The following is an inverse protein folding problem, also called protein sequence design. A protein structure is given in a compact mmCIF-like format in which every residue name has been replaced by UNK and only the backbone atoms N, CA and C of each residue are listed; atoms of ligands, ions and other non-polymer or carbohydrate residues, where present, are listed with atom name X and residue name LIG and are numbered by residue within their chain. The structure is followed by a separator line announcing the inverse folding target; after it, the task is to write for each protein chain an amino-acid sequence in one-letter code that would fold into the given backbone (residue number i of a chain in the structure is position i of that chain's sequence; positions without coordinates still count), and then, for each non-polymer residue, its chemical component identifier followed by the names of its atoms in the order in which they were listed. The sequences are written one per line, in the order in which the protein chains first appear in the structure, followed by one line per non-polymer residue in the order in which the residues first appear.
data_IF_261176622444
#
_entry.id   IF_261176622444
#
_cell.length_a   1.000
_cell.length_b   1.000
_cell.length_c   1.000
_cell.angle_alpha   90.00
_cell.angle_beta   90.00
_cell.angle_gamma   90.00
#
_symmetry.space_group_name_H-M   'P 1'
#
loop_
_entity.id
_entity.type
_entity.pdbx_description
1 polymer ?
2 polymer ?
3 non-polymer ?
4 non-polymer ?
5 non-polymer ?
6 water ?
#
# COMPACT_ATOMS: atom_id res chain seq x y z
N UNK A 1 -10.66 -21.87 -6.49
CA UNK A 1 -9.27 -21.60 -6.15
C UNK A 1 -8.53 -22.82 -5.67
N UNK A 2 -7.24 -22.89 -5.97
CA UNK A 2 -6.41 -24.02 -5.60
C UNK A 2 -6.23 -24.17 -4.10
N UNK A 3 -6.56 -23.14 -3.32
CA UNK A 3 -6.52 -23.23 -1.86
C UNK A 3 -7.88 -23.60 -1.27
N UNK A 4 -8.87 -23.88 -2.11
CA UNK A 4 -10.21 -24.16 -1.62
C UNK A 4 -10.30 -25.35 -0.69
N UNK A 5 -9.40 -26.33 -0.86
CA UNK A 5 -9.46 -27.55 -0.05
C UNK A 5 -8.64 -27.46 1.24
N UNK A 6 -7.90 -26.38 1.48
CA UNK A 6 -7.08 -26.27 2.68
C UNK A 6 -7.80 -25.49 3.78
N UNK A 7 -7.65 -25.96 5.02
CA UNK A 7 -8.20 -25.28 6.18
C UNK A 7 -7.73 -23.83 6.28
N UNK A 8 -8.65 -22.96 6.68
CA UNK A 8 -8.29 -21.57 6.94
C UNK A 8 -7.07 -21.47 7.85
N UNK A 9 -7.09 -22.21 8.97
CA UNK A 9 -6.00 -22.10 9.93
C UNK A 9 -4.69 -22.57 9.34
N UNK A 10 -4.75 -23.61 8.49
CA UNK A 10 -3.56 -24.13 7.83
C UNK A 10 -3.00 -23.14 6.82
N UNK A 11 -3.88 -22.45 6.10
CA UNK A 11 -3.43 -21.40 5.20
C UNK A 11 -2.71 -20.29 5.95
N UNK A 12 -3.24 -19.87 7.10
CA UNK A 12 -2.61 -18.81 7.89
C UNK A 12 -1.25 -19.28 8.40
N UNK A 13 -1.21 -20.52 8.92
CA UNK A 13 0.05 -21.08 9.41
C UNK A 13 1.09 -21.11 8.29
N UNK A 14 0.69 -21.55 7.09
CA UNK A 14 1.64 -21.62 5.99
C UNK A 14 2.03 -20.24 5.49
N UNK A 15 1.13 -19.26 5.56
CA UNK A 15 1.52 -17.89 5.22
C UNK A 15 2.66 -17.42 6.12
N UNK A 16 2.60 -17.74 7.41
CA UNK A 16 3.66 -17.34 8.33
C UNK A 16 4.95 -18.09 8.04
N UNK A 17 4.86 -19.38 7.71
CA UNK A 17 6.04 -20.12 7.30
C UNK A 17 6.65 -19.54 6.04
N UNK A 18 5.80 -19.22 5.05
CA UNK A 18 6.29 -18.65 3.80
C UNK A 18 7.01 -17.33 4.05
N UNK A 19 6.48 -16.49 4.94
CA UNK A 19 7.16 -15.25 5.29
C UNK A 19 8.54 -15.52 5.84
N UNK A 20 8.66 -16.51 6.74
CA UNK A 20 9.97 -16.83 7.30
C UNK A 20 10.95 -17.29 6.24
N UNK A 21 10.45 -18.00 5.22
CA UNK A 21 11.24 -18.50 4.12
C UNK A 21 11.41 -17.50 2.98
N UNK A 22 10.90 -16.27 3.16
CA UNK A 22 10.94 -15.22 2.14
C UNK A 22 10.33 -15.70 0.82
N UNK A 23 9.26 -16.49 0.92
CA UNK A 23 8.53 -17.01 -0.23
C UNK A 23 7.23 -16.20 -0.36
N UNK A 24 7.36 -14.98 -0.87
CA UNK A 24 6.24 -14.04 -0.78
C UNK A 24 5.13 -14.37 -1.77
N UNK A 25 5.45 -14.94 -2.93
CA UNK A 25 4.37 -15.36 -3.84
C UNK A 25 3.52 -16.43 -3.17
N UNK A 26 4.15 -17.42 -2.53
CA UNK A 26 3.41 -18.41 -1.77
C UNK A 26 2.60 -17.75 -0.66
N UNK A 27 3.24 -16.84 0.09
CA UNK A 27 2.56 -16.16 1.18
C UNK A 27 1.29 -15.48 0.69
N UNK A 28 1.38 -14.79 -0.46
CA UNK A 28 0.21 -14.10 -1.01
C UNK A 28 -0.87 -15.09 -1.42
N UNK A 29 -0.48 -16.20 -2.05
CA UNK A 29 -1.46 -17.19 -2.47
C UNK A 29 -2.17 -17.81 -1.28
N UNK A 30 -1.44 -18.06 -0.19
CA UNK A 30 -2.04 -18.60 1.02
C UNK A 30 -3.03 -17.62 1.64
N UNK A 31 -2.66 -16.33 1.69
CA UNK A 31 -3.54 -15.34 2.27
C UNK A 31 -4.76 -15.08 1.39
N UNK A 32 -4.58 -15.12 0.06
CA UNK A 32 -5.74 -15.03 -0.83
C UNK A 32 -6.72 -16.16 -0.53
N UNK A 33 -6.20 -17.38 -0.37
CA UNK A 33 -7.06 -18.50 -0.01
C UNK A 33 -7.76 -18.30 1.32
N UNK A 34 -7.06 -17.71 2.30
CA UNK A 34 -7.69 -17.45 3.59
C UNK A 34 -8.79 -16.41 3.46
N UNK A 35 -8.55 -15.34 2.70
CA UNK A 35 -9.60 -14.34 2.47
C UNK A 35 -10.82 -14.98 1.84
N UNK A 36 -10.60 -15.87 0.88
CA UNK A 36 -11.71 -16.45 0.13
C UNK A 36 -12.52 -17.45 0.96
N UNK A 37 -12.08 -17.78 2.17
CA UNK A 37 -12.97 -18.54 3.06
C UNK A 37 -14.18 -17.74 3.48
N UNK A 38 -14.15 -16.42 3.32
CA UNK A 38 -15.33 -15.60 3.54
C UNK A 38 -15.45 -15.00 4.93
N UNK A 39 -14.61 -15.41 5.87
CA UNK A 39 -14.62 -14.81 7.20
C UNK A 39 -13.80 -13.52 7.21
N UNK A 40 -14.16 -12.61 8.12
CA UNK A 40 -13.37 -11.40 8.30
C UNK A 40 -11.97 -11.77 8.80
N UNK A 41 -11.01 -10.86 8.60
CA UNK A 41 -9.62 -11.09 9.02
C UNK A 41 -9.32 -10.36 10.32
N UNK A 42 -8.53 -11.00 11.17
CA UNK A 42 -8.03 -10.35 12.37
C UNK A 42 -6.96 -9.33 12.01
N UNK A 43 -6.53 -8.55 13.01
CA UNK A 43 -5.46 -7.58 12.78
C UNK A 43 -4.21 -8.26 12.22
N UNK A 44 -3.77 -9.35 12.86
CA UNK A 44 -2.58 -10.05 12.39
C UNK A 44 -2.78 -10.55 10.97
N UNK A 45 -3.96 -11.12 10.69
CA UNK A 45 -4.21 -11.67 9.36
C UNK A 45 -4.23 -10.58 8.28
N UNK A 46 -4.81 -9.41 8.59
CA UNK A 46 -4.77 -8.30 7.65
C UNK A 46 -3.34 -7.93 7.31
N UNK A 47 -2.49 -7.88 8.33
CA UNK A 47 -1.11 -7.51 8.10
C UNK A 47 -0.36 -8.58 7.32
N UNK A 48 -0.68 -9.86 7.53
CA UNK A 48 -0.08 -10.91 6.72
C UNK A 48 -0.46 -10.74 5.26
N UNK A 49 -1.74 -10.45 5.00
CA UNK A 49 -2.20 -10.21 3.63
C UNK A 49 -1.44 -9.04 2.99
N UNK A 50 -1.33 -7.93 3.71
CA UNK A 50 -0.68 -6.74 3.17
C UNK A 50 0.82 -6.97 2.93
N UNK A 51 1.53 -7.52 3.92
CA UNK A 51 2.96 -7.78 3.77
C UNK A 51 3.22 -8.68 2.57
N UNK A 52 2.41 -9.73 2.39
CA UNK A 52 2.60 -10.66 1.28
C UNK A 52 2.51 -9.94 -0.06
N UNK A 53 1.40 -9.25 -0.30
CA UNK A 53 1.24 -8.62 -1.59
C UNK A 53 2.16 -7.43 -1.76
N UNK A 54 2.50 -6.72 -0.66
CA UNK A 54 3.45 -5.62 -0.79
C UNK A 54 4.80 -6.10 -1.30
N UNK A 55 5.25 -7.26 -0.81
CA UNK A 55 6.51 -7.83 -1.27
C UNK A 55 6.42 -8.26 -2.72
N UNK A 56 5.32 -8.92 -3.10
CA UNK A 56 5.16 -9.36 -4.49
C UNK A 56 5.15 -8.16 -5.42
N UNK A 57 4.27 -7.18 -5.15
CA UNK A 57 4.15 -6.06 -6.08
C UNK A 57 5.41 -5.22 -6.05
N UNK A 58 6.13 -5.22 -4.92
CA UNK A 58 7.38 -4.47 -4.84
C UNK A 58 8.44 -4.99 -5.80
N UNK A 59 8.57 -6.32 -5.89
CA UNK A 59 9.49 -6.89 -6.86
C UNK A 59 9.11 -6.51 -8.28
N UNK A 60 7.81 -6.46 -8.57
CA UNK A 60 7.35 -6.12 -9.91
C UNK A 60 7.60 -4.65 -10.20
N UNK A 61 7.31 -3.77 -9.25
CA UNK A 61 7.56 -2.34 -9.46
C UNK A 61 9.03 -2.07 -9.71
N UNK A 62 9.92 -2.70 -8.94
CA UNK A 62 11.34 -2.48 -9.14
C UNK A 62 11.76 -2.96 -10.53
N UNK A 63 11.28 -4.13 -10.95
CA UNK A 63 11.62 -4.64 -12.28
C UNK A 63 11.04 -3.73 -13.36
N UNK A 64 9.79 -3.30 -13.19
CA UNK A 64 9.18 -2.41 -14.18
C UNK A 64 9.98 -1.13 -14.35
N UNK A 65 10.47 -0.55 -13.25
CA UNK A 65 11.23 0.70 -13.36
C UNK A 65 12.53 0.48 -14.10
N UNK A 66 13.22 -0.64 -13.85
CA UNK A 66 14.45 -0.95 -14.58
C UNK A 66 14.17 -1.02 -16.08
N UNK A 67 13.12 -1.76 -16.46
CA UNK A 67 12.81 -1.94 -17.87
C UNK A 67 12.32 -0.64 -18.51
N UNK A 68 11.48 0.12 -17.79
CA UNK A 68 11.01 1.40 -18.31
C UNK A 68 12.18 2.33 -18.60
N UNK A 69 13.17 2.36 -17.71
CA UNK A 69 14.34 3.22 -17.91
C UNK A 69 15.14 2.78 -19.12
N UNK A 70 15.36 1.47 -19.28
CA UNK A 70 16.05 0.97 -20.47
C UNK A 70 15.25 1.34 -21.72
N UNK A 71 13.93 1.21 -21.66
CA UNK A 71 13.07 1.54 -22.80
C UNK A 71 13.17 3.02 -23.16
N UNK A 72 13.11 3.89 -22.15
CA UNK A 72 13.23 5.32 -22.41
C UNK A 72 14.57 5.64 -23.08
N UNK A 73 15.66 5.12 -22.52
CA UNK A 73 16.97 5.31 -23.13
C UNK A 73 16.98 4.83 -24.58
N UNK A 74 16.43 3.64 -24.83
CA UNK A 74 16.42 3.10 -26.19
C UNK A 74 15.58 3.94 -27.14
N UNK A 75 14.71 4.80 -26.62
CA UNK A 75 13.91 5.70 -27.46
C UNK A 75 14.54 7.08 -27.47
N UNK A 81 18.38 1.42 -32.88
CA UNK A 81 17.20 0.56 -32.85
C UNK A 81 17.57 -0.87 -32.43
N UNK A 82 16.83 -1.41 -31.47
CA UNK A 82 17.09 -2.76 -30.98
C UNK A 82 15.89 -3.69 -31.16
N UNK A 83 14.82 -3.23 -31.81
CA UNK A 83 13.67 -4.07 -32.03
C UNK A 83 12.61 -3.91 -30.95
N UNK A 84 11.56 -4.75 -31.01
CA UNK A 84 10.43 -4.62 -30.07
C UNK A 84 10.65 -5.26 -28.71
N UNK A 85 11.79 -5.90 -28.47
CA UNK A 85 11.94 -6.77 -27.31
C UNK A 85 11.85 -6.01 -25.99
N UNK A 86 12.46 -4.83 -25.89
CA UNK A 86 12.41 -4.09 -24.62
C UNK A 86 10.97 -3.72 -24.30
N UNK A 87 10.25 -3.16 -25.27
CA UNK A 87 8.85 -2.82 -25.07
C UNK A 87 8.04 -4.06 -24.70
N UNK A 88 8.23 -5.16 -25.45
CA UNK A 88 7.49 -6.38 -25.18
C UNK A 88 7.70 -6.86 -23.75
N UNK A 89 8.97 -6.87 -23.30
CA UNK A 89 9.24 -7.42 -21.97
C UNK A 89 8.77 -6.46 -20.87
N UNK A 90 8.93 -5.15 -21.09
CA UNK A 90 8.34 -4.19 -20.14
C UNK A 90 6.83 -4.38 -20.05
N UNK A 91 6.17 -4.59 -21.20
CA UNK A 91 4.73 -4.87 -21.20
C UNK A 91 4.39 -6.15 -20.46
N UNK A 92 5.22 -7.19 -20.60
CA UNK A 92 4.94 -8.45 -19.91
C UNK A 92 4.97 -8.24 -18.41
N UNK A 93 6.00 -7.57 -17.91
CA UNK A 93 6.11 -7.33 -16.47
C UNK A 93 4.99 -6.41 -16.01
N UNK A 94 4.67 -5.40 -16.82
CA UNK A 94 3.59 -4.47 -16.50
C UNK A 94 2.25 -5.19 -16.38
N UNK A 95 1.98 -6.13 -17.28
CA UNK A 95 0.72 -6.85 -17.26
C UNK A 95 0.61 -7.75 -16.02
N UNK A 96 1.73 -8.37 -15.64
CA UNK A 96 1.73 -9.18 -14.43
C UNK A 96 1.52 -8.32 -13.19
N UNK A 97 2.14 -7.13 -13.16
CA UNK A 97 1.94 -6.18 -12.06
C UNK A 97 0.48 -5.77 -11.96
N UNK A 98 -0.13 -5.41 -13.11
CA UNK A 98 -1.54 -5.04 -13.11
C UNK A 98 -2.41 -6.20 -12.64
N UNK A 99 -2.02 -7.43 -13.00
CA UNK A 99 -2.78 -8.58 -12.54
C UNK A 99 -2.78 -8.73 -11.04
N UNK A 100 -1.62 -8.51 -10.41
CA UNK A 100 -1.52 -8.57 -8.96
C UNK A 100 -2.36 -7.46 -8.33
N UNK A 101 -2.26 -6.24 -8.85
CA UNK A 101 -3.08 -5.14 -8.32
C UNK A 101 -4.57 -5.47 -8.46
N UNK A 102 -4.99 -5.97 -9.62
CA UNK A 102 -6.39 -6.34 -9.82
C UNK A 102 -6.82 -7.43 -8.83
N UNK A 103 -5.93 -8.38 -8.56
CA UNK A 103 -6.26 -9.45 -7.62
C UNK A 103 -6.50 -8.88 -6.23
N UNK A 104 -5.59 -8.02 -5.75
CA UNK A 104 -5.76 -7.41 -4.44
C UNK A 104 -7.04 -6.59 -4.39
N UNK A 105 -7.24 -5.72 -5.39
CA UNK A 105 -8.46 -4.91 -5.43
C UNK A 105 -9.71 -5.80 -5.46
N UNK A 106 -9.62 -6.95 -6.13
CA UNK A 106 -10.75 -7.87 -6.15
C UNK A 106 -11.09 -8.43 -4.78
N UNK A 107 -10.06 -8.77 -3.99
CA UNK A 107 -10.28 -9.25 -2.64
C UNK A 107 -10.90 -8.17 -1.77
N UNK A 108 -10.42 -6.93 -1.92
CA UNK A 108 -10.97 -5.83 -1.14
C UNK A 108 -12.45 -5.60 -1.49
N UNK A 109 -12.79 -5.71 -2.76
CA UNK A 109 -14.15 -5.46 -3.22
C UNK A 109 -15.06 -6.66 -3.04
N UNK A 110 -14.50 -7.86 -2.82
CA UNK A 110 -15.29 -9.09 -2.67
C UNK A 110 -14.69 -9.97 -1.58
N UNK A 111 -14.94 -9.67 -0.29
CA UNK A 111 -15.85 -8.63 0.17
C UNK A 111 -15.30 -7.98 1.45
N UNK A 112 -13.99 -7.76 1.48
CA UNK A 112 -13.34 -7.32 2.71
C UNK A 112 -13.86 -5.95 3.16
N UNK A 113 -13.94 -4.99 2.24
CA UNK A 113 -14.31 -3.63 2.65
C UNK A 113 -15.75 -3.58 3.13
N UNK A 114 -16.68 -4.18 2.39
CA UNK A 114 -18.08 -4.04 2.77
C UNK A 114 -18.40 -4.69 4.11
N UNK A 115 -17.59 -5.66 4.57
CA UNK A 115 -17.80 -6.27 5.89
C UNK A 115 -16.97 -5.63 6.99
N UNK A 116 -16.12 -4.64 6.66
CA UNK A 116 -15.24 -4.02 7.64
C UNK A 116 -15.94 -2.83 8.30
N UNK A 117 -16.31 -2.98 9.56
CA UNK A 117 -17.03 -1.93 10.27
C UNK A 117 -16.20 -1.18 11.29
N UNK A 118 -15.19 -1.82 11.87
CA UNK A 118 -14.35 -1.14 12.83
C UNK A 118 -13.37 -0.23 12.10
N UNK A 119 -13.02 0.89 12.73
CA UNK A 119 -12.09 1.83 12.10
C UNK A 119 -10.78 1.15 11.71
N UNK A 120 -10.25 0.32 12.59
CA UNK A 120 -8.93 -0.27 12.35
C UNK A 120 -8.93 -1.16 11.11
N UNK A 121 -10.04 -1.86 10.86
CA UNK A 121 -10.10 -2.71 9.68
C UNK A 121 -10.48 -1.90 8.45
N UNK A 122 -11.50 -1.04 8.57
CA UNK A 122 -11.98 -0.32 7.41
C UNK A 122 -10.92 0.63 6.86
N UNK A 123 -10.23 1.37 7.74
CA UNK A 123 -9.17 2.26 7.29
C UNK A 123 -8.04 1.46 6.66
N UNK A 124 -7.67 0.33 7.25
CA UNK A 124 -6.62 -0.51 6.71
C UNK A 124 -6.94 -0.93 5.27
N UNK A 125 -8.15 -1.42 5.04
CA UNK A 125 -8.51 -1.90 3.70
C UNK A 125 -8.63 -0.76 2.72
N UNK A 126 -9.21 0.36 3.12
CA UNK A 126 -9.32 1.49 2.20
C UNK A 126 -7.95 2.05 1.86
N UNK A 127 -7.03 2.07 2.83
CA UNK A 127 -5.65 2.43 2.52
C UNK A 127 -5.06 1.49 1.48
N UNK A 128 -5.27 0.17 1.66
CA UNK A 128 -4.78 -0.79 0.67
C UNK A 128 -5.36 -0.49 -0.70
N UNK A 129 -6.67 -0.21 -0.76
CA UNK A 129 -7.29 0.10 -2.04
C UNK A 129 -6.62 1.31 -2.70
N UNK A 130 -6.39 2.37 -1.93
CA UNK A 130 -5.64 3.49 -2.47
C UNK A 130 -4.26 3.10 -2.96
N UNK A 131 -3.56 2.27 -2.17
CA UNK A 131 -2.20 1.86 -2.52
C UNK A 131 -2.16 1.14 -3.86
N UNK A 132 -3.07 0.17 -4.06
CA UNK A 132 -2.96 -0.64 -5.28
C UNK A 132 -3.50 0.11 -6.50
N UNK A 133 -4.43 1.06 -6.32
CA UNK A 133 -4.72 1.95 -7.43
C UNK A 133 -3.55 2.87 -7.72
N UNK A 134 -2.81 3.28 -6.68
CA UNK A 134 -1.61 4.06 -6.89
C UNK A 134 -0.56 3.26 -7.69
N UNK A 135 -0.40 1.96 -7.39
CA UNK A 135 0.58 1.18 -8.16
C UNK A 135 0.12 1.02 -9.60
N UNK A 136 -1.19 0.91 -9.84
CA UNK A 136 -1.68 0.95 -11.22
C UNK A 136 -1.39 2.30 -11.86
N UNK A 137 -1.55 3.39 -11.10
CA UNK A 137 -1.32 4.71 -11.67
C UNK A 137 0.14 4.89 -12.09
N UNK A 138 1.07 4.26 -11.38
CA UNK A 138 2.49 4.41 -11.67
C UNK A 138 2.82 3.95 -13.08
N UNK A 139 2.09 2.97 -13.61
CA UNK A 139 2.36 2.41 -14.93
C UNK A 139 1.33 2.83 -15.96
N UNK A 140 0.33 3.62 -15.58
CA UNK A 140 -0.76 3.97 -16.47
C UNK A 140 -0.33 5.06 -17.45
N UNK A 141 -0.70 4.89 -18.72
CA UNK A 141 -0.47 5.88 -19.77
C UNK A 141 -1.68 6.06 -20.67
N UNK A 142 -2.76 5.29 -20.48
CA UNK A 142 -3.89 5.31 -21.38
C UNK A 142 -4.92 6.36 -21.00
N UNK A 143 -6.04 6.32 -21.72
CA UNK A 143 -7.17 7.18 -21.41
C UNK A 143 -7.82 6.83 -20.08
N UNK A 144 -7.31 5.83 -19.38
CA UNK A 144 -7.83 5.45 -18.07
C UNK A 144 -7.00 6.00 -16.92
N UNK A 145 -5.86 6.64 -17.21
CA UNK A 145 -4.97 7.12 -16.15
C UNK A 145 -5.68 8.05 -15.19
N UNK A 146 -6.44 9.02 -15.71
CA UNK A 146 -7.12 9.95 -14.83
C UNK A 146 -8.10 9.24 -13.91
N UNK A 147 -8.85 8.28 -14.44
CA UNK A 147 -9.81 7.55 -13.60
C UNK A 147 -9.11 6.66 -12.59
N UNK A 148 -7.96 6.07 -12.94
CA UNK A 148 -7.20 5.28 -11.97
C UNK A 148 -6.73 6.17 -10.82
N UNK A 149 -6.20 7.35 -11.16
CA UNK A 149 -5.75 8.31 -10.16
C UNK A 149 -6.90 8.72 -9.25
N UNK A 150 -8.08 8.97 -9.84
CA UNK A 150 -9.20 9.40 -9.00
C UNK A 150 -9.69 8.26 -8.12
N UNK A 151 -9.58 7.00 -8.58
CA UNK A 151 -9.92 5.87 -7.72
C UNK A 151 -9.00 5.78 -6.51
N UNK A 152 -7.70 6.02 -6.73
CA UNK A 152 -6.77 6.04 -5.61
C UNK A 152 -7.14 7.17 -4.64
N UNK A 153 -7.32 8.37 -5.18
CA UNK A 153 -7.65 9.53 -4.35
C UNK A 153 -8.89 9.27 -3.51
N UNK A 154 -9.95 8.75 -4.15
CA UNK A 154 -11.22 8.52 -3.47
C UNK A 154 -11.06 7.54 -2.31
N UNK A 155 -10.31 6.45 -2.53
CA UNK A 155 -10.10 5.47 -1.46
C UNK A 155 -9.29 6.07 -0.32
N UNK A 156 -8.19 6.75 -0.64
CA UNK A 156 -7.41 7.43 0.38
C UNK A 156 -8.27 8.43 1.15
N UNK A 157 -9.12 9.20 0.45
CA UNK A 157 -9.90 10.24 1.12
C UNK A 157 -10.90 9.64 2.09
N UNK A 158 -11.59 8.56 1.69
CA UNK A 158 -12.51 7.92 2.61
C UNK A 158 -11.77 7.39 3.84
N UNK A 159 -10.60 6.77 3.61
CA UNK A 159 -9.79 6.29 4.72
C UNK A 159 -9.37 7.43 5.64
N UNK A 160 -8.99 8.57 5.04
CA UNK A 160 -8.57 9.72 5.83
C UNK A 160 -9.72 10.25 6.67
N UNK A 161 -10.90 10.39 6.07
CA UNK A 161 -12.05 10.92 6.81
C UNK A 161 -12.36 10.06 8.02
N UNK A 162 -12.36 8.73 7.84
CA UNK A 162 -12.64 7.83 8.95
C UNK A 162 -11.56 7.93 10.00
N UNK A 163 -10.29 7.96 9.56
CA UNK A 163 -9.19 7.94 10.51
C UNK A 163 -9.17 9.20 11.38
N UNK A 164 -9.47 10.36 10.79
CA UNK A 164 -9.47 11.58 11.58
C UNK A 164 -10.60 11.60 12.61
N UNK A 165 -11.72 10.95 12.30
CA UNK A 165 -12.84 10.94 13.22
C UNK A 165 -12.71 9.87 14.30
N UNK A 166 -12.11 8.72 13.96
CA UNK A 166 -12.19 7.54 14.82
C UNK A 166 -10.88 7.10 15.46
N UNK A 167 -9.73 7.66 15.06
CA UNK A 167 -8.44 7.22 15.58
C UNK A 167 -7.66 8.40 16.12
N UNK A 168 -6.83 8.19 17.13
CA UNK A 168 -5.95 9.26 17.60
C UNK A 168 -4.87 9.55 16.58
N UNK A 169 -4.28 10.75 16.62
CA UNK A 169 -3.31 11.14 15.58
C UNK A 169 -2.03 10.33 15.60
N UNK A 170 -1.77 9.55 16.66
CA UNK A 170 -0.59 8.70 16.70
C UNK A 170 -0.87 7.28 16.22
N UNK A 171 -2.11 6.93 15.94
CA UNK A 171 -2.43 5.57 15.52
C UNK A 171 -1.57 5.17 14.33
N UNK A 172 -0.79 4.08 14.41
CA UNK A 172 0.10 3.75 13.30
C UNK A 172 -0.61 3.52 11.97
N UNK A 173 -1.86 3.06 11.97
CA UNK A 173 -2.57 2.90 10.70
C UNK A 173 -2.89 4.26 10.10
N UNK A 174 -3.40 5.18 10.92
CA UNK A 174 -3.62 6.55 10.48
C UNK A 174 -2.34 7.18 9.94
N UNK A 175 -1.22 6.97 10.66
CA UNK A 175 0.04 7.58 10.23
C UNK A 175 0.50 7.03 8.89
N UNK A 176 0.44 5.71 8.71
CA UNK A 176 0.87 5.12 7.46
C UNK A 176 -0.02 5.50 6.30
N UNK A 177 -1.31 5.65 6.55
CA UNK A 177 -2.23 6.18 5.54
C UNK A 177 -1.82 7.59 5.12
N UNK A 178 -1.57 8.46 6.09
CA UNK A 178 -1.21 9.83 5.74
C UNK A 178 0.11 9.86 4.98
N UNK A 179 1.09 9.06 5.41
CA UNK A 179 2.35 8.92 4.69
C UNK A 179 2.11 8.58 3.22
N UNK A 180 1.32 7.53 2.97
CA UNK A 180 1.11 7.07 1.59
C UNK A 180 0.29 8.07 0.78
N UNK A 181 -0.74 8.66 1.40
CA UNK A 181 -1.53 9.67 0.71
C UNK A 181 -0.68 10.88 0.35
N UNK A 182 0.27 11.24 1.22
CA UNK A 182 1.17 12.35 0.92
C UNK A 182 2.04 12.04 -0.29
N UNK A 183 2.52 10.80 -0.39
CA UNK A 183 3.33 10.41 -1.55
C UNK A 183 2.46 10.37 -2.80
N UNK A 184 1.22 9.90 -2.68
CA UNK A 184 0.26 10.00 -3.78
C UNK A 184 0.16 11.45 -4.27
N UNK A 185 -0.02 12.39 -3.35
CA UNK A 185 -0.10 13.80 -3.75
C UNK A 185 1.17 14.23 -4.47
N UNK A 186 2.33 13.84 -3.95
CA UNK A 186 3.58 14.40 -4.44
C UNK A 186 3.85 13.97 -5.87
N UNK A 187 3.73 12.69 -6.17
CA UNK A 187 4.21 12.20 -7.45
C UNK A 187 3.16 11.55 -8.33
N UNK A 188 1.95 11.31 -7.86
CA UNK A 188 0.87 10.83 -8.72
C UNK A 188 -0.07 11.97 -9.11
N UNK A 189 -0.49 12.77 -8.13
CA UNK A 189 -1.40 13.88 -8.35
C UNK A 189 -0.70 15.17 -8.76
N UNK A 190 0.64 15.20 -8.79
CA UNK A 190 1.40 16.41 -9.12
C UNK A 190 1.03 17.56 -8.20
N UNK A 191 0.86 17.26 -6.92
CA UNK A 191 0.47 18.24 -5.89
C UNK A 191 1.50 18.24 -4.76
N UNK A 192 2.74 18.64 -5.05
CA UNK A 192 3.77 18.62 -3.99
C UNK A 192 3.40 19.47 -2.78
N UNK A 193 2.70 20.58 -2.98
CA UNK A 193 2.34 21.43 -1.85
C UNK A 193 1.37 20.71 -0.92
N UNK A 194 0.36 20.03 -1.49
CA UNK A 194 -0.56 19.24 -0.68
C UNK A 194 0.19 18.14 0.06
N UNK A 195 1.14 17.51 -0.61
CA UNK A 195 1.94 16.45 0.02
C UNK A 195 2.69 16.97 1.23
N UNK A 196 3.37 18.11 1.07
CA UNK A 196 4.16 18.67 2.15
C UNK A 196 3.26 19.08 3.31
N UNK A 197 2.16 19.75 3.00
CA UNK A 197 1.22 20.17 4.04
C UNK A 197 0.69 18.98 4.81
N UNK A 198 0.26 17.92 4.10
CA UNK A 198 -0.25 16.75 4.78
C UNK A 198 0.82 16.13 5.67
N UNK A 199 2.03 15.97 5.13
CA UNK A 199 3.12 15.35 5.91
C UNK A 199 3.43 16.15 7.16
N UNK A 200 3.50 17.49 7.03
CA UNK A 200 3.81 18.35 8.17
C UNK A 200 2.71 18.30 9.24
N UNK A 201 1.45 18.51 8.85
CA UNK A 201 0.36 18.49 9.82
C UNK A 201 0.25 17.13 10.51
N UNK A 202 0.40 16.06 9.74
CA UNK A 202 0.36 14.72 10.33
C UNK A 202 1.46 14.54 11.35
N UNK A 203 2.68 14.95 11.01
CA UNK A 203 3.81 14.81 11.92
C UNK A 203 3.58 15.62 13.20
N UNK A 204 3.19 16.89 13.05
CA UNK A 204 3.03 17.77 14.20
C UNK A 204 1.89 17.31 15.11
N UNK A 205 0.77 16.85 14.55
CA UNK A 205 -0.33 16.39 15.39
C UNK A 205 0.00 15.10 16.10
N UNK A 206 0.82 14.25 15.48
CA UNK A 206 1.26 13.05 16.18
C UNK A 206 2.21 13.41 17.31
N UNK A 207 3.14 14.34 17.04
CA UNK A 207 4.08 14.77 18.07
C UNK A 207 3.36 15.19 19.33
N UNK A 208 2.30 15.98 19.19
CA UNK A 208 1.55 16.52 20.32
C UNK A 208 0.78 15.45 21.09
N UNK A 209 0.60 14.26 20.51
CA UNK A 209 -0.15 13.18 21.13
C UNK A 209 0.76 12.09 21.71
N UNK A 210 2.07 12.18 21.49
CA UNK A 210 2.98 11.13 21.94
C UNK A 210 2.95 10.95 23.46
N UNK A 211 2.67 12.03 24.20
CA UNK A 211 2.72 11.96 25.67
C UNK A 211 1.68 11.00 26.24
N UNK A 212 0.67 10.60 25.45
CA UNK A 212 -0.39 9.71 25.91
C UNK A 212 -0.01 8.24 25.82
N UNK A 213 1.11 7.92 25.18
CA UNK A 213 1.42 6.57 24.76
C UNK A 213 2.37 5.86 25.71
N UNK A 214 2.23 4.53 25.75
CA UNK A 214 3.19 3.65 26.38
C UNK A 214 4.50 3.64 25.60
N UNK A 215 5.54 3.07 26.22
CA UNK A 215 6.83 2.98 25.54
C UNK A 215 6.74 2.20 24.23
N UNK A 216 5.98 1.09 24.23
CA UNK A 216 5.86 0.29 23.01
C UNK A 216 5.07 1.03 21.93
N UNK A 217 3.95 1.65 22.29
CA UNK A 217 3.18 2.40 21.30
C UNK A 217 3.97 3.60 20.80
N UNK A 218 4.70 4.26 21.69
CA UNK A 218 5.61 5.33 21.31
C UNK A 218 6.55 4.89 20.20
N UNK A 219 7.15 3.70 20.36
CA UNK A 219 8.07 3.19 19.35
C UNK A 219 7.37 2.97 18.01
N UNK A 220 6.17 2.40 18.03
CA UNK A 220 5.43 2.15 16.80
C UNK A 220 5.12 3.46 16.08
N UNK A 221 4.70 4.48 16.82
CA UNK A 221 4.29 5.74 16.20
C UNK A 221 5.49 6.52 15.68
N UNK A 222 6.56 6.61 16.49
CA UNK A 222 7.72 7.38 16.04
C UNK A 222 8.39 6.76 14.82
N UNK A 223 8.30 5.43 14.67
CA UNK A 223 8.87 4.80 13.47
C UNK A 223 8.27 5.38 12.20
N UNK A 224 6.94 5.50 12.17
CA UNK A 224 6.29 6.02 10.97
C UNK A 224 6.46 7.53 10.88
N UNK A 225 6.48 8.23 12.02
CA UNK A 225 6.77 9.66 11.99
C UNK A 225 8.11 9.93 11.32
N UNK A 226 9.11 9.08 11.57
CA UNK A 226 10.42 9.26 10.94
C UNK A 226 10.32 9.15 9.42
N UNK A 227 9.43 8.30 8.92
CA UNK A 227 9.22 8.21 7.48
C UNK A 227 8.64 9.51 6.91
N UNK A 228 7.68 10.12 7.62
CA UNK A 228 7.17 11.42 7.23
C UNK A 228 8.29 12.44 7.17
N UNK A 229 9.14 12.45 8.20
CA UNK A 229 10.25 13.40 8.23
C UNK A 229 11.26 13.13 7.12
N UNK A 230 11.53 11.85 6.80
CA UNK A 230 12.43 11.53 5.70
C UNK A 230 11.93 12.15 4.40
N UNK A 231 10.62 12.03 4.13
CA UNK A 231 10.07 12.61 2.92
C UNK A 231 10.13 14.12 2.95
N UNK A 232 9.72 14.74 4.07
CA UNK A 232 9.79 16.19 4.18
C UNK A 232 11.20 16.70 3.91
N UNK A 233 12.21 15.97 4.39
CA UNK A 233 13.60 16.38 4.16
C UNK A 233 13.95 16.36 2.67
N UNK A 234 13.44 15.37 1.93
CA UNK A 234 13.70 15.33 0.49
C UNK A 234 12.87 16.37 -0.26
N UNK A 235 11.73 16.76 0.28
CA UNK A 235 10.79 17.63 -0.43
C UNK A 235 11.01 19.11 -0.14
N UNK A 236 11.74 19.46 0.90
CA UNK A 236 11.91 20.86 1.29
C UNK A 236 13.37 21.20 1.52
N UNK B 1 14.72 5.46 -10.45
CA UNK B 1 13.86 6.54 -10.01
C UNK B 1 13.97 6.75 -8.51
N UNK B 2 14.00 8.02 -8.09
CA UNK B 2 14.01 8.35 -6.68
C UNK B 2 12.67 7.95 -6.07
N UNK B 3 12.66 7.00 -5.14
CA UNK B 3 11.41 6.52 -4.53
C UNK B 3 11.29 7.08 -3.11
N UNK B 4 10.14 7.68 -2.81
CA UNK B 4 9.92 8.24 -1.49
C UNK B 4 9.42 7.17 -0.52
N UNK B 5 9.49 7.48 0.77
CA UNK B 5 9.11 6.52 1.80
C UNK B 5 7.60 6.29 1.81
N UNK B 6 7.19 5.02 1.76
CA UNK B 6 5.79 4.66 1.99
C UNK B 6 5.74 3.53 3.02
N UNK B 7 4.53 3.25 3.50
CA UNK B 7 4.32 2.32 4.59
C UNK B 7 4.72 0.88 4.25
N UNK B 8 5.25 0.17 5.23
CA UNK B 8 5.45 -1.27 5.11
C UNK B 8 6.73 -1.66 4.40
N UNK B 9 6.82 -2.92 3.99
CA UNK B 9 8.07 -3.44 3.41
C UNK B 9 8.56 -2.61 2.24
N UNK B 10 9.82 -2.17 2.33
CA UNK B 10 10.52 -1.48 1.25
C UNK B 10 11.01 -2.55 0.26
N UNK B 11 10.06 -3.11 -0.47
CA UNK B 11 10.27 -4.30 -1.28
C UNK B 11 10.60 -4.00 -2.74
N UNK B 12 10.61 -2.74 -3.13
CA UNK B 12 11.01 -2.40 -4.49
C UNK B 12 12.33 -1.63 -4.44
X LIG C 1 5.13 26.65 -2.07
X LIG D 1 0.37 -2.09 -20.96
X LIG E 1 8.27 -10.86 -23.34
X LIG F 1 3.12 -8.85 10.85
X LIG F 1 3.21 -7.49 10.80
X LIG F 1 3.97 -9.80 10.01
X LIG F 1 -1.24 -7.38 14.85
X LIG F 1 0.63 -7.04 13.27
X LIG F 1 0.59 -5.65 13.37
X LIG F 1 1.41 -4.87 12.59
X LIG F 1 2.27 -5.42 11.76
X LIG F 1 2.33 -6.82 11.67
X LIG F 1 1.50 -7.61 12.43
X LIG F 1 3.92 -11.23 10.21
X LIG F 1 4.71 -9.26 9.18
X LIG F 1 -0.20 -7.90 14.05
X LIG F 1 1.90 -9.24 12.00
X LIG F 1 3.80 -7.05 10.25
X LIG F 1 -1.20 -7.78 15.70
X LIG F 1 -2.06 -7.58 14.44
X LIG F 1 -1.14 -6.46 14.92
X LIG F 1 -0.02 -5.24 13.95
X LIG F 1 1.38 -3.94 12.66
X LIG F 1 2.83 -4.91 11.24
X LIG F 1 3.40 -11.57 10.81
X LIG F 1 4.41 -11.76 9.74
X LIG F 1 5.23 -9.77 8.66
#
# INVERSE_FOLDING_TARGET
GAMGSMERASLIQKAKLAEQAERYEDMAAFMKGAVEKGEELSCEERNLLSVAYKNVVGGQRAAWRVLSSIEQKSNEEGSEEKGPEVREYREKVETELQGVCDTVLGLLDSHLIKEAGDAESRVFYLKMKGDYYRYLAEVATGDDKKRIIDSARSAYQEAMDISKKEMPPTNPIRLGLALNFSVFHYEIANSPEEAISLAKTTFDEAMADLHTLSEDSYKDSTLIMQLLRDNLTLWT
KLMFKTEGPDSD
MG MG
MG MG
CL CL
LFB C10 C11 C12 C01 C03 C04 C05 C06 C07 C08 N13 N14 O02 S09 H111 H013 H011 H012 H041 H051 H061 H131 H1 H141
#
